data_IF_775686770909
#
_entry.id   IF_775686770909
#
_cell.length_a   1.000
_cell.length_b   1.000
_cell.length_c   1.000
_cell.angle_alpha   90.00
_cell.angle_beta   90.00
_cell.angle_gamma   90.00
#
_symmetry.space_group_name_H-M   'P 1'
#
loop_
_entity.id
_entity.type
_entity.pdbx_description
1 polymer ?
#
# COMPACT_ATOMS: atom_id res chain seq x y z
N UNK A 1 38.46 -6.85 -11.22
CA UNK A 1 40.03 -6.84 -10.62
C UNK A 1 39.99 -5.47 -9.52
N UNK A 2 40.22 -6.18 -8.35
CA UNK A 2 40.27 -4.94 -7.28
C UNK A 2 41.71 -4.30 -7.24
N UNK A 3 41.47 -2.99 -7.39
CA UNK A 3 42.73 -2.17 -7.05
C UNK A 3 43.24 -2.26 -5.91
N UNK A 4 44.39 -2.98 -5.34
CA UNK A 4 44.82 -2.53 -4.16
C UNK A 4 45.72 -1.37 -4.17
N UNK A 5 44.90 -0.43 -3.02
CA UNK A 5 45.28 1.27 -2.97
C UNK A 5 46.25 1.02 -2.11
N UNK A 6 47.57 1.26 -2.27
CA UNK A 6 49.18 1.65 -1.51
C UNK A 6 49.03 2.74 -0.54
N UNK A 7 49.75 2.42 0.21
CA UNK A 7 49.04 2.89 1.76
C UNK A 7 50.72 4.92 1.24
N UNK A 8 49.74 5.22 1.06
CA UNK A 8 50.69 6.82 1.04
C UNK A 8 51.50 6.79 1.87
N UNK A 9 52.88 6.94 1.24
CA UNK A 9 54.08 7.45 2.09
C UNK A 9 53.96 8.75 3.07
N UNK A 10 53.86 8.37 4.36
CA UNK A 10 54.28 9.54 5.18
C UNK A 10 55.34 10.71 4.59
N UNK A 11 55.13 11.81 4.33
CA UNK A 11 56.48 13.09 4.03
C UNK A 11 57.03 13.29 5.26
N UNK A 12 58.50 13.15 5.26
CA UNK A 12 59.51 12.98 6.12
C UNK A 12 58.98 14.47 6.71
N UNK A 13 58.33 14.87 8.09
CA UNK A 13 58.04 16.26 8.78
C UNK A 13 59.48 16.82 9.05
N UNK A 14 59.45 18.65 8.26
CA UNK A 14 60.87 18.79 8.88
C UNK A 14 61.08 19.23 10.37
N UNK A 15 62.35 18.41 10.81
CA UNK A 15 62.73 18.46 11.90
C UNK A 15 62.63 20.40 12.75
N UNK A 16 61.26 20.12 13.24
CA UNK A 16 61.09 21.70 14.79
C UNK A 16 62.70 21.60 15.43
N UNK A 17 63.37 22.83 15.03
CA UNK A 17 64.68 23.10 15.92
C UNK A 17 64.16 22.82 17.48
N UNK A 18 63.38 23.16 18.31
CA UNK A 18 62.49 23.30 19.48
C UNK A 18 62.32 21.44 19.91
N UNK A 19 62.61 20.57 19.42
CA UNK A 19 62.43 19.24 19.93
C UNK A 19 61.31 18.77 19.96
N UNK A 20 60.36 19.20 20.03
CA UNK A 20 58.77 19.09 19.93
C UNK A 20 58.38 18.41 19.24
N UNK A 21 58.77 17.50 18.44
CA UNK A 21 58.79 16.46 17.10
C UNK A 21 58.07 15.31 17.57
N UNK A 22 57.23 14.89 18.86
CA UNK A 22 56.78 13.92 19.18
C UNK A 22 54.96 14.47 18.95
N UNK A 23 55.19 15.64 19.41
CA UNK A 23 53.71 16.38 19.91
C UNK A 23 52.92 16.50 17.98
N UNK A 24 51.90 15.68 17.39
CA UNK A 24 51.50 15.94 16.22
C UNK A 24 50.80 17.36 16.08
N UNK A 25 50.92 17.49 14.35
CA UNK A 25 50.61 18.71 14.19
C UNK A 25 48.73 18.73 14.31
N UNK A 26 48.23 19.30 15.41
CA UNK A 26 46.59 19.57 15.32
C UNK A 26 46.12 20.42 14.40
N UNK A 27 45.63 20.25 13.66
CA UNK A 27 44.42 20.57 12.51
C UNK A 27 43.46 20.99 13.03
N UNK A 28 43.15 22.51 12.69
CA UNK A 28 41.73 23.13 13.65
C UNK A 28 40.68 21.69 13.20
N UNK A 29 39.92 21.62 14.35
CA UNK A 29 38.58 20.80 13.95
C UNK A 29 37.63 21.82 13.55
N UNK A 30 37.04 21.28 12.06
CA UNK A 30 35.84 22.37 11.36
C UNK A 30 35.06 21.19 10.90
N UNK A 31 34.04 21.38 11.81
CA UNK A 31 32.62 20.57 11.81
C UNK A 31 31.98 20.37 10.40
N UNK A 32 32.48 21.13 9.45
CA UNK A 32 31.60 21.83 8.37
C UNK A 32 32.26 20.85 7.23
N UNK A 33 33.89 20.56 7.28
CA UNK A 33 34.97 20.15 6.38
C UNK A 33 34.36 18.90 5.65
N UNK A 34 34.17 18.59 4.38
CA UNK A 34 34.31 17.27 3.96
C UNK A 34 32.41 17.28 3.94
N UNK A 35 31.92 18.30 3.99
CA UNK A 35 30.38 17.70 3.85
C UNK A 35 29.78 19.18 2.94
N UNK A 36 30.08 18.90 1.23
CA UNK A 36 29.43 19.71 0.96
C UNK A 36 27.56 20.22 0.81
N UNK A 37 27.15 21.11 0.47
CA UNK A 37 25.89 21.54 0.84
C UNK A 37 24.99 20.59 -0.16
N UNK A 38 25.71 20.17 -1.16
CA UNK A 38 24.64 19.62 -2.58
C UNK A 38 24.71 18.15 -1.97
N UNK A 39 25.88 17.54 -1.16
CA UNK A 39 25.73 15.94 -0.65
C UNK A 39 25.13 15.82 0.43
N UNK A 40 24.60 16.86 1.53
CA UNK A 40 23.73 16.88 2.23
C UNK A 40 22.10 16.58 1.32
N UNK A 41 21.88 17.74 0.74
CA UNK A 41 20.41 17.91 -0.15
C UNK A 41 20.23 16.38 -0.66
N UNK A 42 20.89 15.91 -1.52
CA UNK A 42 21.02 14.37 -2.23
C UNK A 42 20.51 13.35 -0.78
N UNK A 43 21.62 13.96 0.07
CA UNK A 43 20.95 12.56 1.28
C UNK A 43 19.51 12.55 1.88
N UNK A 44 19.37 14.12 2.15
CA UNK A 44 18.28 14.30 2.54
C UNK A 44 17.16 13.95 1.27
N UNK A 45 17.01 14.02 0.34
CA UNK A 45 16.26 14.14 -0.74
C UNK A 45 16.04 12.32 -1.05
N UNK A 46 17.06 11.63 -1.07
CA UNK A 46 16.95 9.95 -1.10
C UNK A 46 16.07 9.43 0.45
N UNK A 47 16.66 9.99 1.63
CA UNK A 47 16.19 9.70 2.86
C UNK A 47 14.47 10.44 2.93
N UNK A 48 14.09 11.38 2.19
CA UNK A 48 12.57 11.58 2.02
C UNK A 48 11.89 10.60 1.07
N UNK A 49 12.87 10.45 -0.24
CA UNK A 49 12.13 9.28 -1.40
C UNK A 49 11.69 8.11 -0.57
N UNK A 50 12.52 7.56 0.41
CA UNK A 50 12.70 6.01 0.95
C UNK A 50 11.08 6.14 1.87
N UNK A 51 11.11 7.36 2.81
CA UNK A 51 9.57 7.42 3.42
C UNK A 51 8.61 7.79 2.82
N UNK A 52 8.53 8.48 1.97
CA UNK A 52 7.60 9.04 1.11
C UNK A 52 6.79 7.73 0.20
N UNK A 53 8.06 6.07 -0.30
CA UNK A 53 7.60 5.10 -0.63
C UNK A 53 7.12 4.12 0.08
N UNK A 54 7.32 4.09 1.51
CA UNK A 54 6.91 3.54 2.52
C UNK A 54 5.40 3.97 2.97
N UNK A 55 5.21 5.03 2.95
CA UNK A 55 4.22 5.95 3.59
C UNK A 55 2.91 5.44 1.97
N UNK A 56 3.38 5.16 0.90
CA UNK A 56 2.47 5.17 0.13
C UNK A 56 2.00 3.72 0.07
N UNK A 57 3.01 2.60 -0.02
CA UNK A 57 2.65 1.50 0.49
C UNK A 57 1.67 1.25 1.40
N UNK A 58 1.97 1.55 2.85
CA UNK A 58 1.06 1.82 3.43
C UNK A 58 -0.53 2.15 3.27
N UNK A 59 -0.68 3.33 2.25
CA UNK A 59 -1.81 3.90 2.17
C UNK A 59 -2.61 3.19 1.09
N UNK A 60 -1.87 2.39 -0.15
CA UNK A 60 -2.17 1.78 -1.11
C UNK A 60 -2.71 0.03 -0.12
N UNK A 61 -2.40 -0.16 0.47
CA UNK A 61 -2.45 -1.45 1.25
C UNK A 61 -4.00 -1.35 2.21
N UNK A 62 -3.99 -0.26 2.93
CA UNK A 62 -5.37 0.36 3.60
C UNK A 62 -6.18 0.66 2.81
N UNK A 63 -6.18 1.06 1.47
CA UNK A 63 -7.58 1.25 0.63
C UNK A 63 -7.68 0.15 -0.43
N UNK A 64 -6.69 -0.42 -0.53
CA UNK A 64 -6.66 -1.85 -0.84
C UNK A 64 -7.99 -3.04 0.15
N UNK A 65 -7.41 -3.09 1.61
CA UNK A 65 -8.22 -3.73 2.29
C UNK A 65 -9.63 -3.10 2.39
N UNK A 66 -9.97 -1.65 2.22
CA UNK A 66 -11.11 -0.89 2.13
C UNK A 66 -12.15 -1.15 1.19
N UNK A 67 -11.33 -1.01 -0.08
CA UNK A 67 -12.28 -1.40 -1.09
C UNK A 67 -12.34 -3.10 -1.65
N UNK A 68 -11.53 -4.09 -0.94
CA UNK A 68 -12.02 -5.69 -0.81
C UNK A 68 -13.33 -5.71 0.51
N UNK A 69 -13.48 -5.06 1.49
CA UNK A 69 -14.81 -4.62 1.99
C UNK A 69 -15.52 -4.11 1.30
N UNK A 70 -15.68 -3.13 0.34
CA UNK A 70 -16.31 -2.30 -0.23
C UNK A 70 -17.23 -3.39 -1.24
N UNK A 71 -16.47 -4.35 -1.78
CA UNK A 71 -16.86 -4.63 -3.12
C UNK A 71 -17.51 -5.97 -2.46
N UNK A 72 -16.70 -6.84 -1.32
CA UNK A 72 -18.06 -8.25 -0.80
C UNK A 72 -18.80 -7.56 -0.50
N UNK A 73 -19.23 -6.13 0.35
CA UNK A 73 -20.73 -5.86 0.75
C UNK A 73 -21.30 -5.54 -0.38
N UNK A 74 -21.07 -5.02 -1.55
CA UNK A 74 -21.62 -4.82 -2.58
C UNK A 74 -21.95 -6.11 -3.01
N UNK A 75 -21.77 -7.25 -3.39
CA UNK A 75 -21.34 -8.54 -4.11
C UNK A 75 -22.69 -9.18 -3.20
N UNK A 76 -22.67 -9.15 -2.03
CA UNK A 76 -23.40 -9.83 -1.02
C UNK A 76 -24.77 -8.90 -1.43
N UNK A 77 -24.71 -7.68 -1.73
CA UNK A 77 -26.36 -7.11 -1.55
C UNK A 77 -26.77 -7.74 -3.15
N UNK A 78 -26.07 -7.31 -3.94
CA UNK A 78 -26.63 -7.61 -5.52
C UNK A 78 -26.81 -9.52 -5.67
N UNK A 79 -26.53 -10.32 -4.89
CA UNK A 79 -26.81 -11.23 -4.81
C UNK A 79 -27.58 -11.83 -3.91
N UNK A 80 -28.20 -10.56 -3.10
CA UNK A 80 -29.80 -10.77 -2.63
C UNK A 80 -30.65 -10.47 -3.20
N UNK A 81 -30.34 -9.24 -3.92
CA UNK A 81 -31.55 -8.53 -5.05
C UNK A 81 -32.01 -9.58 -6.04
N UNK A 82 -30.82 -10.81 -6.32
CA UNK A 82 -31.35 -11.14 -7.45
C UNK A 82 -32.02 -12.22 -7.01
N UNK A 83 -31.57 -13.00 -5.64
CA UNK A 83 -32.74 -13.81 -5.09
C UNK A 83 -33.69 -13.23 -4.79
N UNK A 84 -34.22 -12.25 -4.45
CA UNK A 84 -35.49 -11.56 -3.88
C UNK A 84 -35.88 -11.55 -5.27
N UNK A 85 -35.50 -11.35 -6.38
CA UNK A 85 -36.05 -10.92 -7.75
C UNK A 85 -36.82 -12.20 -8.20
N UNK A 86 -35.96 -13.41 -8.08
CA UNK A 86 -36.25 -14.98 -8.51
C UNK A 86 -37.59 -15.10 -7.40
N UNK A 87 -37.51 -14.74 -6.10
CA UNK A 87 -38.30 -15.26 -5.14
C UNK A 87 -39.64 -14.62 -5.62
N UNK A 88 -39.54 -13.38 -5.89
CA UNK A 88 -41.12 -12.65 -6.49
C UNK A 88 -41.35 -12.87 -7.65
N UNK A 89 -40.94 -13.61 -8.61
CA UNK A 89 -41.10 -14.03 -9.63
C UNK A 89 -41.47 -15.44 -9.59
N UNK A 90 -41.05 -16.20 -8.62
CA UNK A 90 -41.99 -17.65 -8.18
C UNK A 90 -42.82 -17.22 -7.62
N UNK A 91 -42.92 -16.51 -6.76
CA UNK A 91 -44.85 -15.84 -6.43
C UNK A 91 -45.51 -15.43 -6.60
N UNK A 92 -45.52 -15.08 -7.81
CA UNK A 92 -46.63 -14.13 -8.75
C UNK A 92 -47.02 -15.47 -10.01
N UNK A 93 -45.78 -16.94 -10.27
CA UNK A 93 -46.15 -18.28 -9.94
C UNK A 93 -46.98 -18.78 -10.17
N UNK A 94 -46.56 -18.82 -8.35
CA UNK A 94 -47.73 -19.66 -7.52
C UNK A 94 -48.51 -18.84 -7.53
N UNK A 95 -48.91 -17.73 -7.34
CA UNK A 95 -50.02 -17.20 -7.35
C UNK A 95 -51.00 -17.31 -8.67
N UNK A 96 -50.18 -17.07 -9.53
CA UNK A 96 -50.87 -17.14 -11.19
C UNK A 96 -51.32 -18.91 -10.80
N UNK A 97 -51.32 -20.08 -10.46
CA UNK A 97 -51.18 -21.35 -10.23
C UNK A 97 -52.50 -21.68 -9.90
N UNK A 98 -52.39 -20.91 -7.98
CA UNK A 98 -54.06 -20.96 -7.45
C UNK A 98 -54.84 -20.52 -7.87
N UNK A 99 -54.82 -19.17 -8.60
CA UNK A 99 -55.58 -18.53 -8.89
C UNK A 99 -56.85 -19.25 -10.54
N UNK A 100 -55.53 -19.99 -10.85
CA UNK A 100 -56.28 -20.83 -12.32
C UNK A 100 -56.79 -21.95 -11.49
N UNK A 101 -56.39 -22.88 -10.23
CA UNK A 101 -56.96 -23.53 -9.70
C UNK A 101 -58.46 -23.51 -8.97
N UNK A 102 -58.48 -21.89 -8.27
CA UNK A 102 -59.64 -21.46 -8.14
C UNK A 102 -60.63 -21.25 -8.80
N UNK A 103 -60.52 -20.34 -10.23
CA UNK A 103 -61.43 -20.43 -10.97
C UNK A 103 -61.57 -21.72 -11.87
N UNK A 104 -60.89 -22.69 -11.60
CA UNK A 104 -61.51 -24.20 -12.33
C UNK A 104 -62.11 -24.59 -11.23
N UNK A 105 -62.15 -24.74 -10.08
CA UNK A 105 -63.00 -25.30 -8.93
C UNK A 105 -64.25 -24.53 -9.32
N UNK A 106 -64.14 -23.07 -9.13
CA UNK A 106 -65.18 -22.49 -9.49
C UNK A 106 -66.51 -23.06 -10.75
N UNK A 107 -65.37 -23.03 -11.45
CA UNK A 107 -66.39 -23.58 -12.98
C UNK A 107 -67.17 -25.30 -12.84
N UNK A 108 -66.28 -25.89 -12.33
CA UNK A 108 -66.42 -27.54 -11.88
C UNK A 108 -67.60 -27.52 -11.14
N UNK A 109 -67.52 -26.63 -10.18
CA UNK A 109 -68.77 -26.79 -9.15
C UNK A 109 -69.88 -26.31 -9.65
N UNK A 110 -70.53 -25.06 -10.26
CA UNK A 110 -71.21 -24.58 -11.41
C UNK A 110 -71.36 -25.78 -12.63
N UNK A 111 -71.06 -26.84 -12.72
CA UNK A 111 -71.22 -27.25 -14.15
C UNK A 111 -71.01 -29.10 -13.81
N UNK A 112 -70.99 -29.09 -11.87
CA UNK A 112 -70.90 -30.38 -11.62
C UNK A 112 -71.78 -30.57 -10.50
N UNK A 113 -72.99 -29.14 -10.13
CA UNK A 113 -73.59 -29.71 -9.14
C UNK A 113 -74.74 -29.61 -9.83
#
# INVERSE_FOLDING_TARGET
>A
MAEVQAPAAAEAQPMRKNGKNWHSKQKAFRPTAGQTPYEKRAAREKELAVVKAHEKELKEEKEAERQRRVQAIKDKRAAKEERERYEKMAEKMHRKRVDRLKRREKRNKMLKS
#
